data_IF_453707154481
#
_entry.id   IF_453707154481
#
_cell.length_a   1.000
_cell.length_b   1.000
_cell.length_c   1.000
_cell.angle_alpha   90.00
_cell.angle_beta   90.00
_cell.angle_gamma   90.00
#
_symmetry.space_group_name_H-M   'P 1'
#
loop_
_entity.id
_entity.type
_entity.pdbx_description
1 polymer ?
#
# COMPACT_ATOMS: atom_id res chain seq x y z
N UNK A 1 11.09 10.13 -2.62
CA UNK A 1 12.55 10.50 -2.46
C UNK A 1 12.51 10.90 -3.89
N UNK A 2 13.86 11.77 -3.96
CA UNK A 2 13.38 12.35 -5.53
C UNK A 2 14.92 11.86 -6.11
N UNK A 3 15.44 11.86 -7.47
CA UNK A 3 16.72 11.70 -7.80
C UNK A 3 17.94 12.04 -7.12
N UNK A 4 17.64 13.44 -6.85
CA UNK A 4 19.00 13.77 -6.00
C UNK A 4 18.93 13.22 -4.52
N UNK A 5 18.24 12.28 -3.98
CA UNK A 5 17.45 12.32 -2.66
C UNK A 5 17.12 12.29 -1.73
N UNK A 6 16.39 13.59 -1.70
CA UNK A 6 15.56 14.49 -1.03
C UNK A 6 14.61 13.41 -0.73
N UNK A 7 14.51 14.00 0.75
CA UNK A 7 13.35 13.14 0.91
C UNK A 7 11.85 14.43 1.33
N UNK A 8 10.59 13.38 1.06
CA UNK A 8 9.26 14.51 2.10
C UNK A 8 9.68 14.71 3.16
N UNK A 9 9.49 16.11 3.72
CA UNK A 9 9.49 16.71 5.37
C UNK A 9 8.15 16.05 5.94
N UNK A 10 6.96 15.41 5.26
CA UNK A 10 5.67 14.94 5.94
C UNK A 10 4.79 16.26 6.17
N UNK A 11 3.72 15.88 7.14
CA UNK A 11 3.06 16.76 7.61
C UNK A 11 2.44 16.76 8.85
N UNK A 12 2.76 17.81 9.68
CA UNK A 12 2.17 17.71 11.30
C UNK A 12 0.58 17.11 11.54
N UNK A 13 -0.07 16.79 12.10
CA UNK A 13 -1.40 15.96 12.48
C UNK A 13 -2.54 16.90 12.95
N UNK A 14 -2.33 17.90 12.58
CA UNK A 14 -3.14 18.86 12.62
C UNK A 14 -4.22 18.91 11.40
N UNK A 15 -5.34 19.37 12.31
CA UNK A 15 -6.58 19.22 10.75
C UNK A 15 -6.95 18.54 10.32
N UNK A 16 -7.55 18.27 9.21
CA UNK A 16 -8.72 17.12 9.00
C UNK A 16 -7.46 16.20 8.59
N UNK A 17 -7.53 15.13 8.07
CA UNK A 17 -7.22 13.68 8.40
C UNK A 17 -6.21 13.89 6.71
N UNK A 18 -6.89 14.12 5.51
CA UNK A 18 -6.43 14.64 4.24
C UNK A 18 -6.19 16.26 4.37
N UNK A 19 -6.09 16.72 4.81
CA UNK A 19 -5.78 18.06 4.74
C UNK A 19 -4.11 18.00 4.27
N UNK A 20 -3.86 18.93 3.18
CA UNK A 20 -2.72 19.33 2.25
C UNK A 20 -2.20 17.94 1.92
N UNK A 21 -2.78 16.78 1.77
CA UNK A 21 -2.25 15.80 1.23
C UNK A 21 -3.43 14.74 0.13
N UNK A 22 -4.35 15.56 -0.11
CA UNK A 22 -5.14 14.92 -1.41
C UNK A 22 -4.69 14.67 -2.74
N UNK A 23 -3.49 14.92 -3.00
CA UNK A 23 -2.51 14.77 -4.00
C UNK A 23 -1.45 15.57 -4.04
N UNK A 24 -0.28 15.49 -5.01
CA UNK A 24 0.71 16.47 -5.41
C UNK A 24 0.36 16.76 -6.66
N UNK A 25 1.19 17.90 -6.88
CA UNK A 25 0.97 18.91 -8.38
C UNK A 25 1.96 17.88 -9.39
N UNK A 26 3.04 16.72 -8.88
CA UNK A 26 3.67 15.93 -9.98
C UNK A 26 3.31 14.69 -9.68
N UNK A 27 1.96 14.38 -9.69
CA UNK A 27 1.52 12.83 -9.78
C UNK A 27 1.82 12.37 -8.13
N UNK A 28 1.79 10.79 -8.27
CA UNK A 28 1.30 9.88 -7.55
C UNK A 28 2.42 8.75 -7.56
N UNK A 29 2.99 7.95 -6.54
CA UNK A 29 4.37 7.19 -7.01
C UNK A 29 3.71 5.82 -5.81
N UNK A 30 3.76 4.38 -6.68
CA UNK A 30 4.17 3.42 -5.93
C UNK A 30 5.73 2.77 -6.23
N UNK A 31 6.75 2.44 -4.84
CA UNK A 31 7.84 1.63 -4.98
C UNK A 31 7.93 0.27 -4.81
N UNK A 32 7.86 -0.83 -5.81
CA UNK A 32 8.05 -1.43 -6.32
C UNK A 32 9.59 -2.75 -5.62
N UNK A 33 9.60 -3.36 -4.82
CA UNK A 33 10.98 -4.46 -4.88
C UNK A 33 10.44 -5.86 -4.70
N UNK A 34 11.07 -6.71 -5.29
CA UNK A 34 10.83 -7.94 -5.54
C UNK A 34 12.18 -9.26 -5.14
N UNK A 35 11.53 -10.58 -4.98
CA UNK A 35 12.72 -11.61 -4.72
C UNK A 35 12.01 -12.54 -3.99
N UNK A 36 12.82 -14.04 -4.17
CA UNK A 36 12.37 -15.54 -4.07
C UNK A 36 12.02 -15.41 -2.74
N UNK A 37 11.30 -15.82 -2.03
CA UNK A 37 11.41 -15.89 -0.78
C UNK A 37 10.69 -17.59 -0.24
N UNK A 38 11.85 -18.39 0.34
CA UNK A 38 11.08 -19.93 0.30
C UNK A 38 10.46 -20.47 -0.93
N UNK A 39 11.10 -20.23 -2.12
CA UNK A 39 10.51 -21.24 -2.99
C UNK A 39 9.01 -20.22 -4.07
N UNK A 40 9.18 -19.26 -3.35
CA UNK A 40 7.88 -18.23 -3.95
C UNK A 40 8.01 -17.14 -4.22
N UNK A 41 7.95 -16.14 -5.25
CA UNK A 41 8.49 -14.60 -6.15
C UNK A 41 7.63 -13.84 -5.01
N UNK A 42 8.23 -13.52 -4.17
CA UNK A 42 7.24 -12.17 -3.52
C UNK A 42 7.74 -10.80 -4.31
N UNK A 43 6.81 -9.87 -4.52
CA UNK A 43 6.60 -8.82 -4.79
C UNK A 43 6.13 -7.32 -3.80
N UNK A 44 6.57 -6.89 -3.52
CA UNK A 44 6.37 -5.73 -2.42
C UNK A 44 5.88 -4.43 -3.35
N UNK A 45 4.83 -4.09 -3.46
CA UNK A 45 4.74 -2.72 -3.73
C UNK A 45 4.41 -1.64 -2.35
N UNK A 46 4.54 -0.56 -2.47
CA UNK A 46 4.87 0.37 -0.97
C UNK A 46 4.64 1.80 -1.52
N UNK A 47 3.44 1.95 -0.50
CA UNK A 47 3.14 3.69 -0.81
C UNK A 47 3.68 4.33 0.70
N UNK A 48 3.94 5.80 0.21
CA UNK A 48 4.19 6.34 1.55
C UNK A 48 3.08 7.82 1.71
N UNK A 49 2.32 8.01 2.67
CA UNK A 49 1.69 9.28 2.72
C UNK A 49 2.61 10.39 3.83
N UNK A 50 2.13 11.68 3.17
CA UNK A 50 3.04 12.08 4.35
C UNK A 50 2.49 12.46 5.65
N UNK A 51 1.17 12.32 6.45
CA UNK A 51 1.20 12.09 7.86
C UNK A 51 -0.20 10.27 7.28
N UNK A 52 -0.50 10.46 8.82
CA UNK A 52 -1.33 8.83 8.81
C UNK A 52 -1.85 9.76 10.51
N UNK A 53 -3.35 10.03 10.41
CA UNK A 53 -3.93 11.06 11.36
C UNK A 53 -5.50 10.61 11.17
N UNK A 54 -6.04 9.84 12.34
CA UNK A 54 -7.27 9.91 11.55
C UNK A 54 -8.16 10.95 12.25
N UNK A 55 -7.52 11.51 13.49
CA UNK A 55 -8.30 12.78 13.67
C UNK A 55 -7.23 13.87 14.24
N UNK A 56 -7.67 14.92 14.05
CA UNK A 56 -6.96 16.18 14.08
C UNK A 56 -5.97 16.33 15.35
N UNK A 57 -4.97 15.96 15.57
CA UNK A 57 -4.20 16.26 16.52
C UNK A 57 -3.31 14.29 17.11
N UNK A 58 -4.37 13.56 16.45
CA UNK A 58 -3.89 12.39 16.44
C UNK A 58 -2.94 11.68 15.41
N UNK A 59 -2.81 10.36 15.76
CA UNK A 59 -1.43 9.88 14.44
C UNK A 59 0.32 10.30 14.85
N UNK A 60 0.49 10.67 13.66
CA UNK A 60 2.00 10.45 13.59
C UNK A 60 2.35 11.27 12.20
N UNK A 61 3.74 12.08 11.54
CA UNK A 61 3.92 12.32 10.36
C UNK A 61 4.55 11.18 9.73
N UNK A 62 4.69 11.62 8.79
CA UNK A 62 4.82 9.82 7.21
C UNK A 62 4.09 8.98 7.80
N UNK A 63 3.92 8.33 7.17
CA UNK A 63 3.23 6.89 6.79
C UNK A 63 3.91 5.87 5.73
N UNK A 64 4.15 4.75 5.95
CA UNK A 64 4.28 3.90 4.99
C UNK A 64 3.81 2.50 5.02
N UNK A 65 3.23 2.49 4.27
CA UNK A 65 2.24 1.00 4.22
C UNK A 65 2.97 0.24 3.04
N UNK A 66 2.05 -1.06 2.38
CA UNK A 66 2.67 -2.07 1.80
C UNK A 66 1.87 -2.85 1.43
N UNK A 67 1.79 -3.73 0.34
CA UNK A 67 1.18 -4.91 0.02
C UNK A 67 2.24 -5.80 -0.54
N UNK A 68 2.22 -7.18 -0.27
CA UNK A 68 2.83 -8.38 -0.93
C UNK A 68 2.13 -9.27 -1.54
N UNK A 69 2.47 -9.21 -3.07
CA UNK A 69 1.66 -10.31 -3.63
C UNK A 69 2.37 -11.39 -4.30
N UNK A 70 2.46 -12.48 -3.74
CA UNK A 70 2.50 -13.64 -4.17
C UNK A 70 2.85 -14.38 -4.97
N UNK A 71 3.32 -14.91 -6.16
CA UNK A 71 3.42 -15.54 -7.01
C UNK A 71 3.92 -16.81 -7.25
N UNK A 72 3.75 -17.25 -8.02
CA UNK A 72 4.30 -18.74 -8.47
C UNK A 72 5.75 -19.02 -9.08
N UNK A 73 5.76 -18.14 -10.08
CA UNK A 73 7.13 -17.85 -10.87
C UNK A 73 7.09 -17.01 -11.64
N UNK A 74 7.72 -15.65 -11.76
CA UNK A 74 7.88 -14.44 -12.46
C UNK A 74 8.10 -15.07 -13.90
N UNK A 75 8.69 -16.10 -13.95
CA UNK A 75 8.87 -16.25 -15.59
C UNK A 75 8.68 -16.90 -16.55
N UNK A 76 7.36 -17.76 -16.23
CA UNK A 76 6.16 -17.79 -16.79
C UNK A 76 5.34 -16.88 -17.21
N UNK A 77 4.79 -17.24 -18.89
CA UNK A 77 3.62 -16.31 -19.52
C UNK A 77 2.63 -15.59 -18.75
N UNK A 78 1.76 -16.85 -17.90
CA UNK A 78 0.95 -16.35 -16.77
C UNK A 78 1.06 -16.92 -15.47
N UNK A 79 2.19 -16.19 -14.55
CA UNK A 79 2.00 -16.26 -13.40
C UNK A 79 0.75 -16.58 -12.55
N UNK A 80 0.40 -17.17 -11.38
CA UNK A 80 -0.54 -17.32 -10.34
C UNK A 80 -0.26 -16.55 -9.38
N UNK A 81 -1.10 -15.51 -9.35
CA UNK A 81 -1.17 -15.10 -7.84
C UNK A 81 -1.70 -16.21 -7.00
N UNK A 82 -0.97 -16.56 -5.96
CA UNK A 82 -0.92 -17.74 -4.83
C UNK A 82 -1.69 -16.61 -3.65
N UNK A 83 -1.25 -15.72 -3.07
CA UNK A 83 -1.63 -14.74 -2.10
C UNK A 83 -1.06 -13.60 -2.17
N UNK A 84 -1.97 -12.67 -1.00
CA UNK A 84 -1.49 -11.15 -1.19
C UNK A 84 -1.86 -10.85 0.63
N UNK A 85 -0.41 -10.12 0.98
CA UNK A 85 -0.49 -10.00 2.46
C UNK A 85 -0.61 -8.02 2.57
N UNK A 86 -1.66 -7.46 2.68
CA UNK A 86 -1.42 -6.48 2.95
C UNK A 86 -1.04 -5.98 4.41
N UNK A 87 -0.47 -5.11 4.19
CA UNK A 87 0.15 -4.21 5.81
C UNK A 87 -0.78 -3.56 6.42
N UNK A 88 -1.08 -4.44 8.44
CA UNK A 88 -1.83 -3.37 9.12
C UNK A 88 -1.33 -3.17 10.22
N UNK A 89 -0.71 -2.06 10.27
CA UNK A 89 -0.10 -1.72 11.85
C UNK A 89 1.29 -2.48 11.98
N UNK A 90 1.58 -3.11 13.14
CA UNK A 90 2.83 -4.00 13.06
C UNK A 90 2.73 -5.28 12.21
N UNK A 91 1.88 -5.81 11.51
CA UNK A 91 1.18 -6.82 10.81
C UNK A 91 0.81 -7.09 9.59
N UNK A 92 0.13 -8.10 9.51
CA UNK A 92 -0.36 -8.38 8.07
C UNK A 92 -1.49 -8.86 8.10
N UNK A 93 -2.42 -8.88 7.42
CA UNK A 93 -3.40 -9.22 7.01
C UNK A 93 -3.04 -10.27 5.87
N UNK A 94 -3.50 -11.63 5.68
CA UNK A 94 -3.38 -12.41 4.45
C UNK A 94 -4.67 -13.01 3.66
N UNK A 95 -4.12 -13.07 2.45
CA UNK A 95 -5.36 -14.03 2.07
C UNK A 95 -4.60 -15.03 0.80
N UNK A 96 -5.03 -16.24 1.00
CA UNK A 96 -4.52 -17.59 0.34
C UNK A 96 -5.49 -18.30 0.14
N UNK A 97 -6.15 -18.46 -1.08
CA UNK A 97 -6.04 -17.64 -1.98
C UNK A 97 -6.52 -15.71 -2.04
N UNK A 98 -5.97 -15.11 -3.31
CA UNK A 98 -6.69 -13.97 -2.90
C UNK A 98 -8.01 -14.23 -3.20
N UNK A 99 -9.09 -13.20 -2.79
CA UNK A 99 -10.40 -13.36 -2.93
C UNK A 99 -10.50 -12.58 -4.12
N UNK A 100 -11.49 -13.67 -5.01
CA UNK A 100 -11.79 -13.30 -6.57
C UNK A 100 -12.40 -11.63 -6.68
N UNK A 101 -13.35 -11.28 -5.56
CA UNK A 101 -13.48 -10.12 -6.13
C UNK A 101 -12.49 -8.73 -5.28
N UNK A 102 -11.69 -9.46 -5.30
CA UNK A 102 -10.44 -8.29 -4.71
C UNK A 102 -9.24 -7.88 -5.90
N UNK A 103 -9.65 -8.78 -7.12
CA UNK A 103 -9.07 -9.08 -8.14
C UNK A 103 -9.92 -8.09 -9.26
N UNK A 104 -8.53 -7.60 -10.08
CA UNK A 104 -8.93 -6.84 -11.25
C UNK A 104 -8.25 -7.08 -12.45
N UNK A 105 -8.69 -8.61 -13.08
CA UNK A 105 -6.99 -9.03 -13.68
C UNK A 105 -6.13 -9.94 -13.01
N UNK A 106 -4.98 -9.38 -13.29
CA UNK A 106 -3.47 -9.49 -12.66
C UNK A 106 -3.09 -8.41 -11.61
N UNK A 107 -3.97 -7.56 -11.31
CA UNK A 107 -4.05 -6.24 -10.16
C UNK A 107 -4.59 -6.59 -9.06
N UNK A 108 -4.33 -6.47 -8.06
CA UNK A 108 -4.95 -6.54 -6.35
C UNK A 108 -5.72 -5.34 -6.25
N UNK A 109 -6.83 -4.95 -5.90
CA UNK A 109 -7.44 -4.06 -5.64
C UNK A 109 -7.35 -3.95 -4.21
N UNK A 110 -6.34 -2.97 -3.66
CA UNK A 110 -6.15 -2.52 -2.13
C UNK A 110 -6.83 -1.28 -1.67
N UNK A 111 -7.12 -1.44 -0.39
CA UNK A 111 -7.73 0.22 0.21
C UNK A 111 -6.87 0.51 1.31
N UNK A 112 -6.92 2.05 1.43
CA UNK A 112 -6.31 2.48 2.77
C UNK A 112 -6.77 3.36 3.37
N UNK A 113 -7.16 2.76 4.39
CA UNK A 113 -8.18 3.10 5.45
C UNK A 113 -7.70 3.14 7.24
N UNK A 114 -8.43 4.05 7.66
CA UNK A 114 -8.78 3.97 9.36
C UNK A 114 -9.99 3.77 9.64
N UNK A 115 -9.85 3.19 10.76
CA UNK A 115 -11.00 2.84 11.53
C UNK A 115 -11.04 3.45 12.85
N UNK A 116 -11.72 4.52 13.45
CA UNK A 116 -11.61 5.07 14.37
C UNK A 116 -11.57 4.20 15.42
N UNK A 117 -10.79 4.35 16.80
CA UNK A 117 -9.64 5.55 16.87
C UNK A 117 -8.44 4.54 16.34
N UNK A 118 -8.27 4.30 15.81
CA UNK A 118 -7.06 3.23 14.87
C UNK A 118 -6.44 4.43 13.43
N UNK A 119 -5.17 4.28 13.24
CA UNK A 119 -4.65 4.67 12.37
C UNK A 119 -5.18 3.88 11.03
N UNK A 120 -4.22 4.49 9.94
CA UNK A 120 -4.64 3.78 9.09
C UNK A 120 -3.85 2.55 9.03
N UNK A 121 -4.44 1.76 7.61
CA UNK A 121 -3.81 0.51 7.40
C UNK A 121 -3.92 -0.11 5.84
N UNK A 122 -4.01 -1.10 5.34
CA UNK A 122 -3.97 -1.76 3.98
C UNK A 122 -5.25 -2.34 4.81
N UNK A 123 -5.91 -3.19 3.31
CA UNK A 123 -6.60 -4.09 3.48
C UNK A 123 -6.79 -4.64 1.53
N UNK A 124 -7.39 -5.82 1.44
CA UNK A 124 -8.05 -6.05 0.28
C UNK A 124 -9.65 -5.63 0.24
N UNK A 125 -9.79 -4.82 -0.97
CA UNK A 125 -11.10 -4.41 -1.03
C UNK A 125 -11.72 -5.16 -2.84
N UNK A 126 -13.53 -4.73 -2.91
CA UNK A 126 -13.76 -4.78 -3.90
C UNK A 126 -13.79 -3.86 -5.01
N UNK A 127 -14.03 -2.74 -4.28
CA UNK A 127 -13.82 -1.17 -5.15
C UNK A 127 -12.77 -1.36 -5.97
N UNK A 128 -12.70 -0.68 -6.90
CA UNK A 128 -11.79 -0.16 -7.85
C UNK A 128 -10.88 1.26 -6.92
N UNK A 129 -9.78 1.29 -7.51
CA UNK A 129 -8.72 2.35 -7.18
C UNK A 129 -8.43 2.87 -8.24
N UNK A 130 -6.91 3.06 -7.95
CA UNK A 130 -6.01 4.12 -8.73
C UNK A 130 -4.58 3.18 -8.81
N UNK A 131 -4.10 3.64 -10.35
CA UNK A 131 -2.54 3.15 -10.68
C UNK A 131 -1.16 4.21 -10.19
N UNK A 132 -0.44 3.73 -9.80
CA UNK A 132 0.60 4.92 -9.42
C UNK A 132 2.05 4.64 -10.49
N UNK A 133 2.91 5.41 -10.92
CA UNK A 133 4.50 5.31 -11.59
C UNK A 133 4.89 4.69 -10.45
#
# INVERSE_FOLDING_TARGET
>A
VNEAGETSGGLKTKGAPSAKCKGSGWGSQVYGRSTWVRGVWAIMYSWYFPKDSPSSGLGHRHDWEHVIVWIDNPSIENPKILAVTPSAHDGYSKEVPPNPGSMDGNSVKVNYESKWPINHALGTTSKGGDFQD
#
